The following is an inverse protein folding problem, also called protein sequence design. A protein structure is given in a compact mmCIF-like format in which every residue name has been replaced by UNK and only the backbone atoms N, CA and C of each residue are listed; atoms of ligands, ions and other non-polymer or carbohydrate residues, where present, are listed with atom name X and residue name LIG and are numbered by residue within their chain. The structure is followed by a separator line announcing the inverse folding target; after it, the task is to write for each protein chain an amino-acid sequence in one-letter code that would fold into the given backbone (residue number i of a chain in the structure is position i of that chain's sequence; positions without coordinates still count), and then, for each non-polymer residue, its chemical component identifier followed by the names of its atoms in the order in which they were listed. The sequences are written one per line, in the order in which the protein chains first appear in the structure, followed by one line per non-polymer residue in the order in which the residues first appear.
data_IF_822479404530
#
_entry.id   IF_822479404530
#
_cell.length_a   1.000
_cell.length_b   1.000
_cell.length_c   1.000
_cell.angle_alpha   90.00
_cell.angle_beta   90.00
_cell.angle_gamma   90.00
#
_symmetry.space_group_name_H-M   'P 1'
#
loop_
_entity.id
_entity.type
_entity.pdbx_description
1 polymer ?
#
# COMPACT_ATOMS: atom_id res chain seq x y z
N UNK A 1 -94.76 31.34 -2.51
CA UNK A 1 -94.12 29.87 -1.68
C UNK A 1 -93.81 29.19 -2.69
N UNK A 2 -94.45 28.71 -3.62
CA UNK A 2 -94.32 27.47 -4.68
C UNK A 2 -93.04 28.03 -5.50
N UNK A 3 -92.92 28.86 -5.84
CA UNK A 3 -91.95 29.04 -6.95
C UNK A 3 -90.57 29.39 -6.57
N UNK A 4 -90.29 29.81 -4.97
CA UNK A 4 -89.23 29.71 -4.83
C UNK A 4 -88.45 28.45 -4.33
N UNK A 5 -89.49 27.38 -3.43
CA UNK A 5 -89.14 25.94 -3.72
C UNK A 5 -88.94 25.31 -4.78
N UNK A 6 -89.35 25.41 -5.52
CA UNK A 6 -89.71 24.75 -7.28
C UNK A 6 -87.67 25.14 -7.35
N UNK A 7 -87.56 26.93 -7.67
CA UNK A 7 -86.34 27.14 -8.10
C UNK A 7 -85.09 26.93 -7.05
N UNK A 8 -85.40 26.26 -6.04
CA UNK A 8 -84.33 25.45 -4.90
C UNK A 8 -84.44 23.98 -5.50
N UNK A 9 -84.97 23.49 -5.95
CA UNK A 9 -85.28 22.12 -6.06
C UNK A 9 -84.55 22.31 -7.52
N UNK A 10 -84.40 22.80 -8.41
CA UNK A 10 -83.97 22.84 -9.74
C UNK A 10 -82.24 23.35 -9.59
N UNK A 11 -82.10 24.57 -8.54
CA UNK A 11 -80.50 24.20 -8.02
C UNK A 11 -80.26 23.57 -7.68
N UNK A 12 -80.56 22.76 -6.74
CA UNK A 12 -79.97 21.61 -5.98
C UNK A 12 -79.71 20.15 -6.88
N UNK A 13 -80.82 20.40 -7.61
CA UNK A 13 -80.50 19.05 -8.96
C UNK A 13 -79.33 19.56 -9.83
N UNK A 14 -78.91 20.97 -10.34
CA UNK A 14 -78.14 20.98 -11.13
C UNK A 14 -76.94 21.07 -10.53
N UNK A 15 -76.65 21.45 -9.15
CA UNK A 15 -75.56 21.09 -8.39
C UNK A 15 -75.28 19.34 -7.94
N UNK A 16 -76.38 18.85 -7.49
CA UNK A 16 -75.77 17.49 -7.46
C UNK A 16 -75.66 16.64 -9.07
N UNK A 17 -75.54 16.75 -9.88
CA UNK A 17 -75.52 16.78 -11.27
C UNK A 17 -74.28 16.78 -11.13
N UNK A 18 -73.67 18.50 -11.40
CA UNK A 18 -72.77 18.87 -11.02
C UNK A 18 -71.24 17.83 -10.28
N UNK A 19 -71.86 17.82 -9.57
CA UNK A 19 -71.06 17.31 -8.18
C UNK A 19 -70.94 15.36 -8.51
N UNK A 20 -72.13 14.89 -9.21
CA UNK A 20 -71.98 13.84 -10.04
C UNK A 20 -70.91 13.32 -10.94
N UNK A 21 -70.93 14.19 -11.35
CA UNK A 21 -69.90 14.21 -12.93
C UNK A 21 -68.43 14.41 -12.66
N UNK A 22 -67.78 14.99 -11.44
CA UNK A 22 -66.65 15.22 -11.12
C UNK A 22 -66.42 13.63 -10.73
N UNK A 23 -65.79 13.29 -11.54
CA UNK A 23 -64.66 12.53 -11.36
C UNK A 23 -63.40 12.12 -9.82
N UNK A 24 -63.74 12.46 -8.75
CA UNK A 24 -63.01 12.46 -7.62
C UNK A 24 -63.04 11.38 -7.04
N UNK A 25 -61.78 10.94 -7.08
CA UNK A 25 -60.87 10.16 -6.21
C UNK A 25 -60.30 10.62 -5.38
N UNK A 26 -61.15 10.37 -4.05
CA UNK A 26 -60.62 10.68 -2.89
C UNK A 26 -58.73 10.61 -2.67
N UNK A 27 -58.60 9.09 -2.51
CA UNK A 27 -57.36 8.47 -2.58
C UNK A 27 -56.47 9.19 -3.46
N UNK A 28 -56.80 9.62 -5.13
CA UNK A 28 -55.82 10.31 -5.43
C UNK A 28 -55.55 11.29 -4.70
N UNK A 29 -56.91 12.44 -4.34
CA UNK A 29 -56.20 13.90 -3.40
C UNK A 29 -55.34 13.58 -2.17
N UNK A 30 -55.47 12.53 -1.67
CA UNK A 30 -55.05 12.34 -0.41
C UNK A 30 -53.21 11.91 -0.96
N UNK A 31 -53.02 11.26 -1.77
CA UNK A 31 -51.86 11.00 -2.01
C UNK A 31 -50.92 12.36 -2.55
N UNK A 32 -51.67 13.19 -3.47
CA UNK A 32 -51.42 14.69 -3.64
C UNK A 32 -50.76 15.62 -3.07
N UNK A 33 -52.29 15.39 -1.67
CA UNK A 33 -51.64 16.48 -0.51
C UNK A 33 -50.56 16.04 0.29
N UNK A 34 -50.59 14.94 0.15
CA UNK A 34 -49.02 13.88 0.75
C UNK A 34 -47.76 14.41 0.03
N UNK A 35 -48.05 13.92 -0.96
CA UNK A 35 -46.56 14.06 -2.01
C UNK A 35 -46.22 16.21 -2.11
N UNK A 36 -47.74 17.16 -1.40
CA UNK A 36 -47.23 18.60 -1.53
C UNK A 36 -46.26 18.85 -0.47
N UNK A 37 -47.26 18.02 0.94
CA UNK A 37 -46.79 17.98 2.51
C UNK A 37 -44.95 17.24 2.39
N UNK A 38 -44.70 16.65 1.62
CA UNK A 38 -43.11 16.17 1.56
C UNK A 38 -42.49 17.36 1.06
N UNK A 39 -42.38 17.67 -0.19
CA UNK A 39 -41.79 18.34 -0.99
C UNK A 39 -41.49 19.95 0.19
N UNK A 40 -42.88 20.54 0.65
CA UNK A 40 -42.93 21.33 1.54
C UNK A 40 -41.82 21.21 2.77
N UNK A 41 -41.71 19.73 2.95
CA UNK A 41 -40.87 19.28 4.16
C UNK A 41 -39.65 19.85 3.76
N UNK A 42 -39.35 19.00 2.49
CA UNK A 42 -38.05 19.21 1.70
C UNK A 42 -37.56 20.54 1.79
N UNK A 43 -38.57 21.23 1.23
CA UNK A 43 -37.89 22.83 0.99
C UNK A 43 -37.37 23.93 2.38
N UNK A 44 -38.10 23.21 3.70
CA UNK A 44 -37.83 23.97 4.92
C UNK A 44 -37.00 23.18 5.44
N UNK A 45 -36.26 21.96 5.24
CA UNK A 45 -35.07 21.16 5.41
C UNK A 45 -33.83 21.45 4.91
N UNK A 46 -33.78 21.73 3.38
CA UNK A 46 -32.56 21.95 2.77
C UNK A 46 -32.51 23.83 2.63
N UNK A 47 -33.65 24.47 3.06
CA UNK A 47 -33.73 26.25 2.58
C UNK A 47 -33.63 26.43 1.25
N UNK A 48 -34.17 25.55 -0.49
CA UNK A 48 -33.97 25.46 -1.17
C UNK A 48 -35.74 25.80 -1.61
N UNK A 49 -35.53 26.15 -2.83
CA UNK A 49 -36.70 25.75 -4.09
C UNK A 49 -37.30 24.93 -4.35
N UNK A 50 -37.61 24.40 -5.42
CA UNK A 50 -37.88 23.23 -5.77
C UNK A 50 -36.94 22.96 -7.31
N UNK A 51 -36.21 23.82 -7.67
CA UNK A 51 -35.51 24.23 -8.69
C UNK A 51 -34.03 23.59 -7.98
N UNK A 52 -34.10 24.76 -6.64
CA UNK A 52 -32.65 24.17 -6.00
C UNK A 52 -32.31 22.87 -5.27
N UNK A 53 -33.78 22.15 -4.73
CA UNK A 53 -33.73 21.30 -4.77
C UNK A 53 -33.20 19.87 -5.49
N UNK A 54 -33.86 20.09 -6.63
CA UNK A 54 -33.73 19.29 -7.96
C UNK A 54 -31.73 19.00 -8.43
N UNK A 55 -31.23 20.53 -8.01
CA UNK A 55 -30.14 20.31 -8.61
C UNK A 55 -29.12 20.12 -7.54
N UNK A 56 -29.80 19.85 -5.87
CA UNK A 56 -29.25 19.20 -4.99
C UNK A 56 -29.46 18.62 -4.82
N UNK A 57 -30.12 17.80 -5.50
CA UNK A 57 -30.41 15.78 -6.03
C UNK A 57 -29.24 15.31 -6.77
N UNK A 58 -29.28 16.49 -7.87
CA UNK A 58 -28.45 15.54 -8.92
C UNK A 58 -26.46 16.09 -8.23
N UNK A 59 -26.35 17.33 -7.22
CA UNK A 59 -25.03 17.36 -6.79
C UNK A 59 -25.05 16.05 -6.14
N UNK A 60 -25.93 15.30 -5.07
CA UNK A 60 -25.26 14.43 -4.09
C UNK A 60 -25.74 13.12 -5.07
N UNK A 61 -26.78 12.97 -6.16
CA UNK A 61 -26.15 11.51 -6.36
C UNK A 61 -25.34 11.77 -7.93
N UNK A 62 -24.27 12.79 -8.36
CA UNK A 62 -23.26 13.10 -8.50
C UNK A 62 -21.89 12.85 -8.19
N UNK A 63 -22.10 12.92 -6.76
CA UNK A 63 -21.17 12.88 -5.55
C UNK A 63 -21.08 11.67 -5.11
N UNK A 64 -22.14 11.19 -5.01
CA UNK A 64 -22.36 9.67 -4.42
C UNK A 64 -21.56 8.51 -5.69
N UNK A 65 -22.05 8.80 -6.84
CA UNK A 65 -21.94 8.10 -7.65
C UNK A 65 -20.34 7.83 -8.27
N UNK A 66 -19.36 9.32 -8.11
CA UNK A 66 -17.98 9.54 -7.86
C UNK A 66 -17.40 8.75 -7.05
N UNK A 67 -17.85 8.73 -5.81
CA UNK A 67 -17.36 7.80 -4.47
C UNK A 67 -17.11 6.58 -4.83
N UNK A 68 -18.33 6.20 -5.17
CA UNK A 68 -18.54 4.72 -5.79
C UNK A 68 -17.29 4.51 -6.74
N UNK A 69 -17.41 5.05 -7.53
CA UNK A 69 -16.18 4.66 -8.55
C UNK A 69 -14.68 4.73 -8.05
N UNK A 70 -14.27 6.12 -7.19
CA UNK A 70 -13.04 5.77 -6.26
C UNK A 70 -12.79 4.37 -5.81
N UNK A 71 -13.51 4.15 -4.99
CA UNK A 71 -13.51 3.16 -4.07
C UNK A 71 -13.29 1.59 -5.03
N UNK A 72 -14.00 1.86 -6.24
CA UNK A 72 -13.58 0.63 -7.04
C UNK A 72 -12.43 0.90 -7.59
N UNK A 73 -12.01 1.64 -7.86
CA UNK A 73 -10.34 2.48 -8.34
C UNK A 73 -9.44 1.52 -7.37
N UNK A 74 -10.08 2.36 -6.21
CA UNK A 74 -8.82 2.04 -4.81
C UNK A 74 -8.67 0.08 -4.83
N UNK A 75 -10.03 0.30 -4.96
CA UNK A 75 -9.56 -1.69 -4.97
C UNK A 75 -8.49 -2.87 -5.99
N UNK A 76 -9.04 -1.93 -6.84
CA UNK A 76 -8.49 -2.36 -8.13
C UNK A 76 -6.92 -2.14 -8.07
N UNK A 77 -6.45 -0.67 -7.46
CA UNK A 77 -4.77 -0.40 -7.45
C UNK A 77 -4.10 -1.33 -6.39
N UNK A 78 -5.28 -1.72 -4.84
CA UNK A 78 -4.77 -2.20 -4.03
C UNK A 78 -4.13 -3.82 -4.17
N UNK A 79 -5.32 -4.38 -5.23
CA UNK A 79 -4.84 -5.71 -5.77
C UNK A 79 -3.71 -5.46 -6.70
N UNK A 80 -3.30 -4.61 -7.75
CA UNK A 80 -2.32 -4.32 -8.63
C UNK A 80 -1.57 -4.61 -7.78
N UNK A 81 -1.28 -3.68 -6.55
CA UNK A 81 0.04 -3.47 -5.74
C UNK A 81 0.53 -4.18 -5.01
N UNK A 82 -0.83 -5.22 -4.60
CA UNK A 82 -0.57 -6.79 -4.31
C UNK A 82 0.18 -7.67 -4.87
N UNK A 83 -0.09 -7.66 -6.05
CA UNK A 83 0.53 -8.39 -7.41
C UNK A 83 2.05 -8.26 -7.47
N UNK A 84 2.01 -6.95 -7.50
CA UNK A 84 3.59 -6.28 -7.86
C UNK A 84 4.24 -6.53 -6.92
N UNK A 85 3.79 -6.82 -5.53
CA UNK A 85 4.54 -7.02 -4.32
C UNK A 85 5.05 -8.46 -4.16
N UNK A 86 3.85 -9.31 -5.01
CA UNK A 86 4.40 -10.88 -4.93
C UNK A 86 5.74 -10.82 -5.81
N UNK A 87 5.48 -10.45 -7.36
CA UNK A 87 6.54 -10.68 -8.06
C UNK A 87 7.53 -10.00 -7.83
N UNK A 88 7.82 -9.03 -6.79
CA UNK A 88 8.55 -8.29 -6.54
C UNK A 88 10.00 -9.25 -5.29
N UNK A 89 8.72 -10.01 -4.57
CA UNK A 89 8.94 -10.88 -3.06
C UNK A 89 9.91 -11.86 -3.91
N UNK A 90 8.88 -12.51 -5.02
CA UNK A 90 9.65 -13.67 -5.28
C UNK A 90 11.15 -13.36 -6.28
N UNK A 91 10.98 -12.54 -7.18
CA UNK A 91 12.66 -11.72 -7.66
C UNK A 91 13.63 -11.64 -6.22
N UNK A 92 12.88 -11.06 -5.34
CA UNK A 92 14.24 -10.84 -4.46
C UNK A 92 14.76 -12.23 -3.42
N UNK A 93 13.99 -13.44 -3.57
CA UNK A 93 14.05 -14.62 -3.16
C UNK A 93 15.24 -15.51 -4.09
N UNK A 94 14.61 -15.31 -5.26
CA UNK A 94 15.52 -15.63 -6.41
C UNK A 94 17.18 -15.17 -6.27
N UNK A 95 17.44 -13.73 -6.13
CA UNK A 95 18.65 -13.02 -5.75
C UNK A 95 19.57 -13.59 -4.33
N UNK A 96 18.50 -13.73 -3.58
CA UNK A 96 19.00 -14.11 -2.28
C UNK A 96 19.61 -15.22 -2.15
N UNK A 97 18.61 -16.40 -3.20
CA UNK A 97 19.03 -17.65 -3.23
C UNK A 97 20.89 -17.71 -3.87
N UNK A 98 20.57 -16.93 -4.74
CA UNK A 98 22.16 -16.98 -5.85
C UNK A 98 23.28 -16.29 -5.29
N UNK A 99 23.15 -15.11 -4.00
CA UNK A 99 23.56 -14.26 -3.61
C UNK A 99 24.42 -15.70 -2.22
N UNK A 100 23.69 -16.02 -1.63
CA UNK A 100 23.66 -17.39 -0.26
C UNK A 100 24.77 -18.62 -1.36
N UNK A 101 24.24 -19.02 -2.40
CA UNK A 101 25.54 -20.08 -3.31
C UNK A 101 26.89 -19.27 -3.57
N UNK A 102 26.74 -17.73 -3.77
CA UNK A 102 28.28 -16.96 -4.31
C UNK A 102 29.24 -16.63 -3.05
N UNK A 103 27.80 -16.39 -1.28
CA UNK A 103 28.59 -16.22 -0.54
C UNK A 103 29.48 -17.44 0.19
N UNK A 104 29.13 -18.50 0.02
CA UNK A 104 29.78 -19.39 0.34
C UNK A 104 31.23 -20.20 -0.64
N UNK A 105 31.51 -19.14 -1.81
CA UNK A 105 32.15 -19.08 -2.54
C UNK A 105 32.95 -18.32 -1.70
N UNK A 106 32.77 -16.98 -1.57
CA UNK A 106 33.40 -16.05 -1.09
C UNK A 106 34.02 -16.54 0.79
N UNK A 107 33.41 -17.05 0.98
CA UNK A 107 33.61 -17.55 2.38
C UNK A 107 35.19 -18.61 2.64
N UNK A 108 34.81 -19.38 1.38
CA UNK A 108 35.91 -20.66 1.43
C UNK A 108 37.20 -19.63 0.86
N UNK A 109 37.05 -19.38 -0.48
CA UNK A 109 38.26 -17.73 -0.62
C UNK A 109 39.02 -17.03 -0.07
N UNK A 110 37.95 -16.13 0.87
CA UNK A 110 38.68 -15.73 2.04
C UNK A 110 39.31 -16.20 2.83
N UNK A 111 39.13 -17.69 3.52
CA UNK A 111 39.70 -18.26 4.67
C UNK A 111 40.81 -19.13 3.94
N UNK A 112 40.61 -19.24 2.58
CA UNK A 112 42.53 -19.80 2.55
C UNK A 112 43.23 -18.48 2.23
N UNK A 113 42.80 -17.23 1.62
CA UNK A 113 43.07 -16.25 1.59
C UNK A 113 44.55 -16.17 3.06
N UNK A 114 43.07 -16.12 4.24
CA UNK A 114 43.57 -15.69 5.39
C UNK A 114 44.56 -16.71 6.02
N UNK A 115 44.45 -17.96 5.85
CA UNK A 115 45.06 -18.79 6.17
C UNK A 115 46.61 -18.76 5.98
N UNK A 116 46.78 -18.07 4.82
CA UNK A 116 47.99 -17.64 3.53
C UNK A 116 48.45 -16.97 4.58
N UNK A 117 47.91 -15.66 5.09
CA UNK A 117 48.34 -14.90 5.56
C UNK A 117 48.77 -14.85 7.27
N UNK A 118 48.64 -16.15 7.21
CA UNK A 118 49.16 -16.90 8.45
C UNK A 118 48.17 -16.90 10.11
N UNK A 119 46.43 -16.41 9.49
CA UNK A 119 45.45 -15.69 10.54
C UNK A 119 44.84 -17.20 10.21
N UNK A 120 44.21 -17.81 11.38
CA UNK A 120 43.54 -19.07 11.59
C UNK A 120 42.08 -18.47 12.15
N UNK A 121 41.26 -18.14 10.97
CA UNK A 121 40.14 -17.28 11.08
C UNK A 121 38.60 -18.40 10.20
N UNK A 122 37.64 -18.26 11.12
CA UNK A 122 36.06 -18.56 10.42
C UNK A 122 35.42 -17.33 9.78
N UNK A 123 34.85 -17.27 8.44
CA UNK A 123 34.52 -16.37 7.84
C UNK A 123 32.89 -16.85 7.21
N UNK A 124 31.94 -15.83 7.74
CA UNK A 124 30.68 -16.25 7.34
C UNK A 124 29.91 -14.91 7.14
N UNK A 125 28.93 -15.28 6.16
CA UNK A 125 28.49 -14.23 5.15
C UNK A 125 26.62 -14.44 6.09
N UNK A 126 26.39 -13.99 7.14
CA UNK A 126 24.85 -13.41 7.28
C UNK A 126 24.13 -13.22 6.70
N UNK A 127 22.54 -13.67 6.84
CA UNK A 127 21.29 -13.18 5.71
C UNK A 127 20.71 -12.79 6.59
N UNK A 128 20.04 -12.04 7.13
CA UNK A 128 19.07 -11.98 8.05
C UNK A 128 17.84 -11.71 7.14
N UNK A 129 17.23 -12.79 7.59
CA UNK A 129 15.53 -13.08 7.38
C UNK A 129 14.88 -11.85 7.36
N UNK A 130 14.43 -11.07 6.37
CA UNK A 130 13.18 -10.42 5.82
C UNK A 130 11.86 -11.07 7.02
N UNK A 131 10.91 -10.22 7.78
CA UNK A 131 10.25 -10.69 8.16
C UNK A 131 8.76 -11.01 6.88
N UNK A 132 8.18 -11.92 6.42
CA UNK A 132 7.79 -12.08 5.08
C UNK A 132 6.25 -11.08 5.33
N UNK A 133 5.64 -10.23 6.12
CA UNK A 133 4.82 -9.52 6.48
C UNK A 133 4.88 -8.30 6.41
N UNK A 134 6.00 -7.50 6.00
CA UNK A 134 6.17 -6.14 6.91
C UNK A 134 6.67 -5.86 5.43
N UNK A 135 6.26 -4.66 4.68
CA UNK A 135 7.36 -3.97 3.25
C UNK A 135 8.31 -3.12 3.50
N UNK A 136 9.10 -3.47 5.48
CA UNK A 136 10.30 -3.17 5.26
C UNK A 136 11.61 -4.40 5.29
N UNK A 137 11.03 -5.70 4.16
CA UNK A 137 11.48 -6.30 3.78
C UNK A 137 12.16 -6.19 2.36
N UNK A 138 11.89 -4.68 1.70
CA UNK A 138 12.21 -4.24 0.22
C UNK A 138 13.36 -3.60 0.82
N UNK A 139 14.26 -3.63 0.42
CA UNK A 139 15.67 -2.78 0.05
C UNK A 139 15.93 -2.22 -1.50
N UNK A 140 16.41 -1.27 -1.82
CA UNK A 140 16.91 -0.63 -2.97
C UNK A 140 17.95 -2.00 -3.71
N UNK A 141 19.00 -2.85 -2.70
CA UNK A 141 19.25 -3.83 -3.21
C UNK A 141 19.19 -4.84 -3.04
N UNK A 142 17.22 -5.60 -2.86
CA UNK A 142 16.82 -6.61 -2.73
C UNK A 142 16.50 -6.68 -1.44
N UNK A 143 15.70 -7.97 -0.80
CA UNK A 143 15.40 -8.56 0.09
C UNK A 143 16.64 -8.82 1.46
N UNK A 144 17.74 -8.83 1.14
CA UNK A 144 18.98 -9.12 2.26
C UNK A 144 18.94 -8.21 2.96
N UNK A 145 18.96 -8.49 4.19
CA UNK A 145 20.23 -7.62 5.33
C UNK A 145 21.60 -8.52 5.86
N UNK A 146 22.35 -8.20 5.00
CA UNK A 146 23.28 -8.88 5.16
C UNK A 146 24.71 -8.13 6.30
N UNK A 147 25.31 -9.05 7.29
CA UNK A 147 26.41 -9.03 7.91
C UNK A 147 27.87 -9.87 7.76
N UNK A 148 28.49 -9.70 7.91
CA UNK A 148 29.95 -9.88 7.64
C UNK A 148 30.36 -10.49 9.42
N UNK A 149 31.16 -11.50 9.04
CA UNK A 149 30.72 -12.28 10.45
C UNK A 149 32.40 -12.92 10.42
N UNK A 150 33.35 -12.80 11.58
CA UNK A 150 34.44 -13.14 11.18
C UNK A 150 34.81 -13.59 12.89
N UNK A 151 35.60 -15.09 12.76
CA UNK A 151 36.24 -15.57 14.23
C UNK A 151 37.75 -15.23 13.88
N UNK A 152 38.64 -14.27 14.63
CA UNK A 152 39.70 -14.17 14.46
C UNK A 152 40.36 -14.66 15.22
N UNK A 153 40.14 -15.65 16.39
CA UNK A 153 40.82 -16.38 17.20
C UNK A 153 39.69 -17.49 17.51
N UNK A 154 40.67 -19.17 17.14
CA UNK A 154 39.53 -20.25 17.59
C UNK A 154 38.51 -20.35 18.80
N UNK A 155 37.60 -20.52 18.87
CA UNK A 155 36.84 -20.49 20.45
C UNK A 155 35.92 -19.71 20.87
N UNK A 156 36.35 -18.08 20.08
CA UNK A 156 35.81 -16.50 20.53
C UNK A 156 34.40 -16.39 19.77
N UNK A 157 34.35 -17.46 18.72
CA UNK A 157 33.02 -17.38 18.12
C UNK A 157 32.83 -16.31 16.75
N UNK A 158 31.99 -16.17 16.47
CA UNK A 158 31.65 -15.05 14.82
C UNK A 158 30.93 -14.46 15.63
N UNK A 159 31.86 -12.92 15.44
CA UNK A 159 31.30 -11.88 15.97
C UNK A 159 31.40 -10.68 14.62
N UNK A 160 30.70 -9.46 14.26
CA UNK A 160 30.71 -8.84 13.22
C UNK A 160 31.42 -8.10 12.85
N UNK A 161 32.52 -8.02 11.84
CA UNK A 161 33.39 -7.34 11.25
C UNK A 161 33.24 -5.70 11.71
N UNK A 162 32.17 -5.01 12.27
CA UNK A 162 32.45 -3.97 12.07
C UNK A 162 32.45 -3.75 13.73
N UNK A 163 33.26 -4.65 14.58
CA UNK A 163 32.98 -4.58 16.15
C UNK A 163 34.77 -5.31 16.45
N UNK A 164 35.11 -5.53 15.36
CA UNK A 164 36.63 -5.75 15.80
C UNK A 164 37.47 -5.20 15.86
N UNK A 165 37.86 -4.78 16.80
CA UNK A 165 38.95 -3.16 17.21
C UNK A 165 40.58 -3.41 17.15
N UNK A 166 40.88 -4.66 16.53
CA UNK A 166 42.37 -4.20 16.19
C UNK A 166 42.73 -4.71 14.80
N UNK A 167 43.65 -3.46 15.00
CA UNK A 167 43.85 -2.89 13.80
C UNK A 167 44.73 -3.69 12.93
N UNK A 168 45.21 -4.66 13.33
CA UNK A 168 46.47 -5.51 12.70
C UNK A 168 45.56 -6.62 12.19
N UNK A 169 44.70 -7.23 12.41
CA UNK A 169 44.17 -8.18 11.90
C UNK A 169 42.59 -7.76 11.00
N UNK A 170 42.33 -6.24 11.40
CA UNK A 170 41.51 -5.78 10.27
C UNK A 170 41.91 -5.53 9.02
N UNK A 171 43.31 -4.88 8.97
CA UNK A 171 43.81 -4.67 7.71
C UNK A 171 44.29 -5.67 6.92
N UNK A 172 44.82 -6.93 7.66
CA UNK A 172 44.78 -8.35 7.18
C UNK A 172 43.64 -8.48 6.41
N UNK A 173 42.55 -8.49 7.40
CA UNK A 173 41.03 -9.22 6.84
C UNK A 173 40.48 -8.15 5.35
N UNK A 174 41.05 -7.43 5.40
CA UNK A 174 40.90 -5.88 4.20
C UNK A 174 41.90 -6.27 3.24
N UNK A 175 43.06 -6.42 3.08
CA UNK A 175 43.35 -7.31 2.02
C UNK A 175 43.40 -8.27 1.65
N UNK A 176 43.35 -9.28 2.49
CA UNK A 176 41.90 -10.32 1.57
C UNK A 176 40.87 -10.13 0.56
N UNK A 177 40.37 -9.06 1.55
CA UNK A 177 38.84 -8.88 0.94
C UNK A 177 39.44 -8.03 -0.94
N UNK A 178 40.16 -7.27 -0.70
CA UNK A 178 41.16 -6.45 -2.43
C UNK A 178 41.72 -7.15 -2.91
N UNK A 179 41.91 -8.22 -2.78
CA UNK A 179 42.40 -9.39 -2.97
C UNK A 179 41.63 -10.12 -4.35
N UNK A 180 40.98 -11.04 -3.32
CA UNK A 180 39.54 -11.30 -4.06
C UNK A 180 38.57 -10.73 -5.06
N UNK A 181 38.56 -8.94 -4.39
CA UNK A 181 38.03 -8.25 -6.00
C UNK A 181 38.48 -7.59 -6.85
N UNK A 182 39.99 -7.73 -6.80
CA UNK A 182 40.72 -7.46 -8.12
C UNK A 182 40.65 -8.72 -8.59
N UNK A 183 41.06 -10.08 -8.33
CA UNK A 183 41.10 -11.16 -9.36
C UNK A 183 39.09 -11.51 -9.96
N UNK A 184 38.28 -11.29 -9.12
CA UNK A 184 36.87 -10.99 -9.79
C UNK A 184 36.78 -9.59 -10.89
N UNK A 185 37.31 -8.39 -10.60
CA UNK A 185 37.49 -7.55 -11.65
C UNK A 185 38.20 -7.08 -12.51
N UNK A 186 39.42 -8.16 -12.40
CA UNK A 186 40.41 -7.94 -13.39
C UNK A 186 41.05 -6.82 -13.55
N UNK A 187 41.22 -5.94 -12.24
CA UNK A 187 41.49 -4.65 -11.93
C UNK A 187 43.17 -4.53 -12.19
N UNK A 188 43.94 -3.74 -13.21
CA UNK A 188 45.10 -4.17 -13.98
C UNK A 188 46.14 -3.59 -12.76
N UNK A 189 45.88 -2.02 -12.04
CA UNK A 189 46.60 -2.04 -11.09
C UNK A 189 45.93 -1.62 -9.87
N UNK A 190 46.59 -1.60 -8.77
CA UNK A 190 45.67 -1.42 -7.32
C UNK A 190 46.70 -1.05 -6.24
N UNK A 191 46.83 0.18 -5.97
CA UNK A 191 47.82 0.54 -4.88
C UNK A 191 47.07 0.76 -3.75
N UNK A 192 47.82 0.65 -2.25
CA UNK A 192 47.27 0.27 -1.01
C UNK A 192 47.84 1.65 -0.49
N UNK A 193 47.29 2.22 0.33
CA UNK A 193 47.92 3.03 1.18
C UNK A 193 47.66 2.43 2.46
N UNK A 194 48.73 2.56 3.98
CA UNK A 194 48.24 2.48 4.81
C UNK A 194 48.51 0.78 5.33
N UNK A 195 48.85 -0.11 4.61
CA UNK A 195 48.58 -1.54 5.46
C UNK A 195 49.65 -2.23 6.03
N UNK A 196 50.37 -1.18 6.63
CA UNK A 196 51.36 -1.55 7.70
C UNK A 196 51.19 -0.86 9.38
N UNK A 197 50.31 0.10 9.33
CA UNK A 197 49.96 0.62 10.55
C UNK A 197 49.50 0.07 11.60
N UNK A 198 49.19 -1.37 11.35
CA UNK A 198 48.60 -2.47 12.43
C UNK A 198 49.36 -3.85 12.54
N UNK A 199 50.42 -3.75 11.87
CA UNK A 199 51.29 -5.13 11.62
C UNK A 199 52.52 -4.78 13.10
N UNK A 200 51.94 -5.08 14.53
CA UNK A 200 52.79 -5.16 15.34
C UNK A 200 52.85 -6.60 16.23
#
# INVERSE_FOLDING_TARGET
MTIVITKWKTFFLIVKKKFSDLDYDPSRLDELEQRSSDLEALKRKYKKDFAGLISYRDELASMVGNKTDLLSEIKEKEQEMDVKRRETYQKGLDLSLLRQKTAKKIEKELEATLSSLLLKTKFQISFAKPSSNDDSCFFESGIDAIDFLIETNVGEGLKSLSKILSGGEASRVMLAFKALFIKANDVPTVVFDEIDTGMS
#
